data_IF_567161685820
#
_entry.id   IF_567161685820
#
_cell.length_a   1.000
_cell.length_b   1.000
_cell.length_c   1.000
_cell.angle_alpha   90.00
_cell.angle_beta   90.00
_cell.angle_gamma   90.00
#
_symmetry.space_group_name_H-M   'P 1'
#
loop_
_entity.id
_entity.type
_entity.pdbx_description
1 polymer ?
#
# COMPACT_ATOMS: atom_id res chain seq x y z
N UNK A 1 6.03 15.33 0.13
CA UNK A 1 6.09 16.62 -0.39
C UNK A 1 7.51 17.13 -0.67
N UNK A 2 8.33 16.88 0.13
CA UNK A 2 9.97 17.58 -0.39
C UNK A 2 10.34 16.86 -1.34
N UNK A 3 10.20 15.45 -1.15
CA UNK A 3 10.76 14.49 -2.33
C UNK A 3 10.20 14.77 -3.49
N UNK A 4 8.88 14.95 -4.10
CA UNK A 4 8.24 15.15 -4.34
C UNK A 4 8.84 16.55 -5.43
N UNK A 5 8.61 17.60 -5.02
CA UNK A 5 9.17 19.12 -5.08
C UNK A 5 10.36 18.66 -5.86
N UNK A 6 11.42 18.55 -4.90
CA UNK A 6 12.42 18.18 -5.60
C UNK A 6 12.81 17.38 -6.94
N UNK A 7 11.84 16.15 -7.08
CA UNK A 7 11.76 15.29 -8.66
C UNK A 7 11.27 16.28 -9.43
N UNK A 8 10.79 17.53 -9.16
CA UNK A 8 9.57 17.98 -10.31
C UNK A 8 10.81 19.33 -10.26
N UNK A 9 11.79 19.61 -9.63
CA UNK A 9 12.63 20.62 -10.28
C UNK A 9 13.48 20.14 -11.02
N UNK A 10 14.23 18.60 -11.00
CA UNK A 10 15.03 18.05 -11.82
C UNK A 10 14.83 17.67 -12.92
N UNK A 11 13.28 17.43 -13.24
CA UNK A 11 12.67 16.72 -14.28
C UNK A 11 12.99 18.29 -14.86
N UNK A 12 12.39 19.54 -14.60
CA UNK A 12 12.19 20.96 -15.03
C UNK A 12 13.38 21.36 -15.65
N UNK A 13 14.38 21.53 -14.57
CA UNK A 13 15.99 21.88 -14.60
C UNK A 13 16.78 21.04 -15.44
N UNK A 14 16.85 19.84 -15.51
CA UNK A 14 17.64 19.61 -15.85
C UNK A 14 17.27 17.88 -16.99
N UNK A 15 15.98 18.44 -17.51
CA UNK A 15 15.43 17.66 -18.16
C UNK A 15 15.35 15.77 -18.18
N UNK A 16 15.26 15.58 -16.77
CA UNK A 16 15.76 14.08 -16.19
C UNK A 16 14.39 13.23 -16.59
N UNK A 17 14.52 12.05 -17.27
CA UNK A 17 13.45 11.16 -17.44
C UNK A 17 13.04 10.51 -16.12
N UNK A 18 12.37 11.86 -15.23
CA UNK A 18 11.57 11.28 -13.73
C UNK A 18 10.36 10.79 -14.25
N UNK A 19 9.37 9.58 -13.73
CA UNK A 19 8.39 8.94 -13.41
C UNK A 19 8.11 9.20 -11.50
N UNK A 20 6.90 9.73 -11.38
CA UNK A 20 6.25 9.84 -9.73
C UNK A 20 5.33 8.59 -9.96
N UNK A 21 5.74 7.61 -8.62
CA UNK A 21 4.99 6.25 -8.19
C UNK A 21 4.48 6.90 -6.92
N UNK A 22 3.05 7.09 -6.70
CA UNK A 22 2.70 6.95 -5.20
C UNK A 22 1.82 5.55 -5.23
N UNK A 23 2.32 5.07 -4.08
CA UNK A 23 1.41 3.66 -3.22
C UNK A 23 1.12 3.79 -1.86
N UNK A 24 -0.02 2.43 -1.91
CA UNK A 24 -0.15 2.49 -0.30
C UNK A 24 0.30 1.18 0.23
N UNK A 25 -0.05 0.85 1.36
CA UNK A 25 0.11 0.04 2.51
C UNK A 25 0.64 -1.44 1.66
N UNK A 26 2.31 -0.91 1.73
CA UNK A 26 2.80 -2.55 1.06
C UNK A 26 3.04 -3.73 2.19
N UNK A 27 2.44 -4.80 1.68
CA UNK A 27 2.87 -5.89 2.44
C UNK A 27 4.00 -6.81 1.71
N UNK A 28 4.22 -7.26 2.69
CA UNK A 28 5.33 -8.61 2.54
C UNK A 28 6.10 -9.25 3.28
N UNK A 29 6.67 -10.40 3.02
CA UNK A 29 7.86 -11.11 3.82
C UNK A 29 9.23 -10.15 4.36
N UNK A 30 9.39 -9.78 5.63
CA UNK A 30 10.02 -9.32 6.34
C UNK A 30 9.88 -7.68 6.45
N UNK A 31 8.40 -7.49 6.36
CA UNK A 31 7.91 -6.41 7.12
C UNK A 31 8.13 -6.00 8.60
N UNK A 32 8.25 -4.74 9.36
CA UNK A 32 8.71 -4.52 10.52
C UNK A 32 7.60 -4.84 11.43
N UNK A 33 7.99 -5.22 12.71
CA UNK A 33 7.16 -6.38 13.31
C UNK A 33 5.66 -5.30 13.85
N UNK A 34 6.43 -3.55 13.68
CA UNK A 34 5.47 -2.66 14.35
C UNK A 34 4.58 -2.26 13.65
N UNK A 35 4.28 -2.73 12.44
CA UNK A 35 3.48 -2.65 11.25
C UNK A 35 2.12 -3.56 11.92
N UNK A 36 1.10 -3.35 11.03
CA UNK A 36 -0.07 -3.65 11.09
C UNK A 36 -0.55 -5.13 10.91
N UNK A 37 -0.07 -5.59 9.92
CA UNK A 37 -0.23 -7.19 8.99
C UNK A 37 0.46 -7.78 10.33
N UNK A 38 1.66 -7.64 10.48
CA UNK A 38 2.64 -8.58 11.51
C UNK A 38 2.38 -8.45 13.13
N UNK A 39 1.51 -7.41 13.43
CA UNK A 39 1.13 -7.06 14.23
C UNK A 39 -0.28 -8.14 15.31
N UNK A 40 -1.02 -7.97 13.94
CA UNK A 40 -2.26 -9.44 13.80
C UNK A 40 -1.95 -10.68 13.86
N UNK A 41 -0.79 -10.99 12.98
CA UNK A 41 -0.31 -12.18 13.11
C UNK A 41 0.29 -12.72 14.68
N UNK A 42 1.12 -11.98 15.11
CA UNK A 42 1.29 -12.41 16.07
C UNK A 42 0.35 -12.29 17.18
N UNK A 43 -0.34 -11.29 17.31
CA UNK A 43 -1.69 -11.42 18.59
C UNK A 43 -2.48 -12.45 17.97
N UNK A 44 -3.08 -12.67 16.75
CA UNK A 44 -3.45 -14.09 16.71
C UNK A 44 -2.38 -15.12 17.17
N UNK A 45 -1.39 -15.60 16.61
CA UNK A 45 -0.63 -16.68 17.55
C UNK A 45 -0.54 -16.82 19.06
N UNK A 46 -0.02 -15.74 19.51
CA UNK A 46 -0.56 -15.80 20.58
C UNK A 46 -1.96 -15.77 21.43
N UNK A 47 -2.95 -15.86 20.98
CA UNK A 47 -4.45 -15.83 21.33
C UNK A 47 -4.68 -14.47 22.37
N UNK A 48 -3.71 -13.61 21.75
CA UNK A 48 -4.10 -12.09 22.70
C UNK A 48 -5.23 -11.46 21.62
N UNK A 49 -5.69 -10.01 22.22
CA UNK A 49 -6.84 -9.28 21.96
C UNK A 49 -6.31 -8.18 21.06
N UNK A 50 -6.73 -8.54 19.90
CA UNK A 50 -6.45 -7.04 18.96
C UNK A 50 -7.13 -6.13 18.83
N UNK A 51 -6.59 -4.76 19.16
CA UNK A 51 -7.33 -3.44 19.46
C UNK A 51 -7.44 -3.27 18.11
N UNK A 52 -8.70 -2.73 17.33
CA UNK A 52 -8.93 -2.52 16.29
C UNK A 52 -9.85 -1.17 16.48
N UNK A 53 -9.21 0.03 15.84
CA UNK A 53 -9.89 1.54 15.98
C UNK A 53 -11.09 1.54 15.09
N UNK A 54 -12.39 2.27 15.58
CA UNK A 54 -13.20 2.23 15.24
C UNK A 54 -14.85 2.60 16.34
N UNK A 55 -15.86 3.20 15.89
CA UNK A 55 -16.81 3.24 17.28
C UNK A 55 -17.75 2.80 16.74
N UNK A 56 -17.87 2.05 15.70
CA UNK A 56 -19.04 0.69 15.19
C UNK A 56 -18.18 -0.08 14.40
N UNK A 57 -18.81 -1.23 14.02
CA UNK A 57 -18.47 -2.27 12.98
C UNK A 57 -18.28 -1.22 11.74
N UNK A 58 -19.33 -0.74 11.51
CA UNK A 58 -19.68 0.18 10.12
C UNK A 58 -18.65 1.07 10.19
N UNK A 59 -18.00 1.64 10.97
CA UNK A 59 -16.73 2.82 11.38
C UNK A 59 -15.59 2.20 11.50
N UNK A 60 -14.76 1.61 10.92
CA UNK A 60 -13.93 0.79 10.93
C UNK A 60 -12.88 1.89 9.83
N UNK A 61 -11.59 2.03 10.24
CA UNK A 61 -11.09 2.05 9.04
C UNK A 61 -10.66 1.59 7.46
N UNK A 62 -10.57 1.90 6.60
CA UNK A 62 -10.28 1.06 5.20
C UNK A 62 -8.47 1.64 4.72
N UNK A 63 -8.57 0.29 4.18
CA UNK A 63 -7.33 -0.05 3.75
C UNK A 63 -7.40 -0.22 2.37
N UNK A 64 -6.36 -0.45 1.53
CA UNK A 64 -6.14 -1.37 0.00
C UNK A 64 -4.34 -1.12 0.35
N UNK A 65 -4.28 -2.66 0.26
CA UNK A 65 -2.55 -3.22 0.44
C UNK A 65 -2.84 -3.67 -1.34
N UNK A 66 -1.21 -3.84 -1.42
CA UNK A 66 0.05 -3.97 -2.54
C UNK A 66 0.59 -4.94 -1.68
N UNK A 67 1.47 -6.43 -2.55
CA UNK A 67 2.40 -7.09 -2.13
C UNK A 67 3.58 -6.14 -2.80
N UNK A 68 4.64 -6.28 -1.92
CA UNK A 68 5.85 -5.45 -2.47
C UNK A 68 6.28 -6.44 -3.77
N UNK A 69 6.22 -7.63 -3.92
CA UNK A 69 6.31 -8.22 -5.75
C UNK A 69 5.61 -7.93 -6.69
N UNK A 70 4.54 -7.04 -6.38
CA UNK A 70 3.43 -6.55 -7.22
C UNK A 70 3.90 -4.90 -7.12
N UNK A 71 4.39 -4.10 -6.47
CA UNK A 71 5.03 -2.92 -6.57
C UNK A 71 6.36 -3.28 -7.53
N UNK A 72 6.80 -3.93 -7.14
CA UNK A 72 8.64 -4.13 -8.04
C UNK A 72 7.76 -4.41 -9.57
N UNK A 73 6.78 -5.23 -9.84
CA UNK A 73 6.30 -5.21 -10.73
C UNK A 73 6.27 -4.34 -11.66
N UNK A 74 5.02 -3.19 -11.20
CA UNK A 74 4.65 -2.60 -11.31
C UNK A 74 5.78 -1.11 -11.71
N UNK A 75 6.54 -1.54 -11.22
CA UNK A 75 8.16 -0.47 -11.55
C UNK A 75 8.94 -1.18 -12.57
N UNK A 76 8.93 -2.28 -12.82
CA UNK A 76 9.62 -2.98 -14.01
C UNK A 76 8.65 -2.57 -15.20
N UNK A 77 7.30 -2.46 -15.13
CA UNK A 77 6.61 -2.28 -16.35
C UNK A 77 6.64 -1.14 -16.76
N UNK A 78 7.24 0.32 -15.46
CA UNK A 78 7.00 1.75 -15.87
C UNK A 78 8.62 1.87 -16.36
N UNK A 79 9.19 1.28 -15.74
CA UNK A 79 10.61 1.50 -16.64
C UNK A 79 10.92 1.07 -17.93
N UNK A 80 9.97 -0.10 -18.67
CA UNK A 80 9.73 -0.30 -20.43
C UNK A 80 9.10 1.17 -21.14
N UNK A 81 8.37 2.33 -20.35
CA UNK A 81 8.07 3.63 -20.70
C UNK A 81 8.65 4.30 -20.96
N UNK A 82 8.74 4.65 -22.24
CA UNK A 82 9.41 5.90 -22.17
C UNK A 82 9.00 7.31 -21.53
N UNK A 83 9.31 8.03 -20.61
CA UNK A 83 8.60 9.01 -19.55
C UNK A 83 8.47 10.05 -20.44
N UNK A 84 7.89 10.93 -19.93
CA UNK A 84 7.88 12.58 -20.69
C UNK A 84 8.96 13.11 -20.39
N UNK A 85 9.86 13.76 -21.17
CA UNK A 85 10.95 15.00 -20.18
C UNK A 85 10.16 16.30 -20.90
N UNK A 86 10.92 17.25 -19.95
CA UNK A 86 10.62 18.75 -20.00
C UNK A 86 10.07 19.80 -21.30
N UNK A 87 11.11 19.24 -21.99
CA UNK A 87 11.55 19.86 -22.86
C UNK A 87 10.37 19.59 -23.90
N UNK A 88 9.70 18.30 -24.28
CA UNK A 88 8.36 18.33 -24.53
C UNK A 88 7.46 19.15 -24.40
N UNK A 89 6.71 19.30 -23.21
CA UNK A 89 6.14 20.32 -22.83
C UNK A 89 6.56 22.05 -23.07
N UNK A 90 7.48 22.41 -23.52
CA UNK A 90 8.00 23.67 -23.82
C UNK A 90 7.70 23.75 -25.31
N UNK A 91 8.20 23.02 -26.45
CA UNK A 91 8.18 22.68 -27.64
C UNK A 91 5.88 23.18 -27.76
N UNK A 92 5.35 22.34 -26.98
CA UNK A 92 4.23 22.39 -27.06
C UNK A 92 3.38 23.82 -26.41
N UNK A 93 4.54 24.61 -25.81
CA UNK A 93 3.92 25.92 -24.92
C UNK A 93 2.89 26.02 -23.90
N UNK A 94 3.13 25.05 -23.64
CA UNK A 94 2.49 24.43 -21.97
C UNK A 94 3.59 24.17 -20.90
N UNK A 95 3.93 24.68 -20.41
CA UNK A 95 5.28 24.89 -19.76
C UNK A 95 4.85 25.30 -17.82
N UNK A 96 3.87 25.86 -17.45
CA UNK A 96 3.34 26.23 -16.35
C UNK A 96 2.55 25.22 -15.45
N UNK A 97 2.04 24.01 -16.33
CA UNK A 97 1.31 23.25 -15.81
C UNK A 97 1.94 22.03 -16.03
N UNK A 98 3.13 21.80 -16.81
CA UNK A 98 3.75 20.58 -16.96
C UNK A 98 4.15 19.93 -15.92
N UNK A 99 4.11 18.83 -15.60
CA UNK A 99 4.42 17.87 -14.09
C UNK A 99 5.10 16.60 -15.35
N UNK A 100 6.12 15.85 -14.75
CA UNK A 100 6.32 14.49 -14.60
C UNK A 100 5.62 12.93 -14.51
N UNK A 101 5.45 12.29 -15.35
CA UNK A 101 4.62 11.18 -15.40
C UNK A 101 4.44 10.71 -14.12
N UNK A 102 2.92 10.49 -13.28
CA UNK A 102 2.15 10.58 -12.59
C UNK A 102 1.93 9.29 -12.53
N UNK A 103 1.68 8.10 -11.41
CA UNK A 103 1.30 7.04 -11.45
C UNK A 103 0.70 6.62 -10.17
N UNK A 104 0.18 5.76 -9.89
CA UNK A 104 -1.02 5.54 -8.51
C UNK A 104 -0.87 4.07 -8.83
N UNK A 105 0.32 3.39 -7.88
CA UNK A 105 0.34 1.84 -7.88
C UNK A 105 -0.49 1.07 -6.15
N UNK A 106 -1.71 0.74 -6.50
CA UNK A 106 -2.16 0.18 -5.26
C UNK A 106 -2.78 -1.52 -5.86
N UNK A 107 -2.91 -1.49 -5.01
CA UNK A 107 -4.10 -2.88 -5.20
C UNK A 107 -5.65 -2.55 -5.78
N UNK A 108 -6.30 -3.46 -5.71
CA UNK A 108 -7.69 -3.83 -6.07
C UNK A 108 -8.28 -4.16 -4.89
N UNK A 109 -8.48 -4.61 -3.78
CA UNK A 109 -8.93 -4.74 -3.07
C UNK A 109 -9.14 -3.86 -1.55
N UNK A 110 -10.13 -3.34 -1.20
CA UNK A 110 -9.95 -2.70 0.02
C UNK A 110 -11.01 -2.88 1.30
N UNK A 111 -10.35 -3.23 2.20
CA UNK A 111 -10.57 -3.52 3.45
C UNK A 111 -10.47 -2.93 4.72
N UNK A 112 -11.40 -3.46 5.09
CA UNK A 112 -11.60 -2.52 6.84
C UNK A 112 -10.26 -3.49 7.61
N UNK A 113 -9.45 -2.90 8.53
CA UNK A 113 -9.30 -3.15 9.44
C UNK A 113 -9.42 -4.70 10.43
N UNK A 114 -10.91 -4.89 10.60
CA UNK A 114 -11.34 -6.00 11.23
C UNK A 114 -11.55 -7.37 9.96
N UNK A 115 -11.69 -7.02 9.04
CA UNK A 115 -11.38 -7.77 7.93
C UNK A 115 -10.42 -8.52 7.22
N UNK A 116 -9.13 -7.24 7.52
CA UNK A 116 -8.22 -7.67 6.99
C UNK A 116 -7.44 -9.02 8.66
N UNK A 117 -8.24 -8.26 9.75
CA UNK A 117 -7.54 -9.46 10.98
C UNK A 117 -8.02 -10.59 11.24
N UNK A 118 -9.66 -10.61 10.38
CA UNK A 118 -10.28 -12.11 10.31
C UNK A 118 -9.84 -12.75 9.27
N UNK A 119 -9.44 -12.31 7.97
CA UNK A 119 -8.57 -13.34 6.93
C UNK A 119 -7.64 -13.64 7.50
N UNK A 120 -6.72 -13.10 8.09
CA UNK A 120 -5.56 -13.47 8.68
C UNK A 120 -5.48 -14.61 9.57
N UNK A 121 -6.57 -14.09 10.84
CA UNK A 121 -6.95 -15.67 11.81
C UNK A 121 -7.10 -17.01 11.25
N UNK A 122 -8.75 -16.79 10.27
CA UNK A 122 -8.69 -17.59 9.08
C UNK A 122 -7.49 -18.38 8.29
N UNK A 123 -6.50 -17.87 7.48
CA UNK A 123 -5.34 -18.51 6.98
C UNK A 123 -4.46 -19.12 8.25
N UNK A 124 -4.62 -19.15 9.69
CA UNK A 124 -3.99 -19.69 10.78
C UNK A 124 -4.60 -20.48 11.25
N UNK A 125 -5.94 -20.63 10.89
CA UNK A 125 -6.83 -21.93 11.67
C UNK A 125 -6.97 -21.55 12.78
N UNK A 126 -7.49 -20.11 13.24
CA UNK A 126 -7.10 -19.89 14.61
C UNK A 126 -8.83 -18.54 14.84
N UNK A 127 -8.88 -18.77 15.90
CA UNK A 127 -9.96 -17.90 16.59
C UNK A 127 -9.37 -16.36 16.22
N UNK A 128 -10.00 -15.39 16.16
CA UNK A 128 -9.62 -13.98 16.44
C UNK A 128 -10.48 -13.05 17.48
N UNK A 129 -9.57 -13.00 18.40
CA UNK A 129 -9.93 -12.17 19.50
C UNK A 129 -9.78 -10.89 19.41
N UNK A 130 -10.74 -9.89 19.11
CA UNK A 130 -10.80 -8.42 18.87
C UNK A 130 -11.28 -7.89 20.19
N UNK A 131 -11.35 -6.33 20.17
CA UNK A 131 -11.66 -5.30 20.62
C UNK A 131 -12.29 -4.40 20.13
N UNK A 132 -13.13 -3.42 20.13
CA UNK A 132 -13.08 -2.57 19.51
C UNK A 132 -12.78 -0.95 20.51
N UNK A 133 -11.73 0.00 19.41
CA UNK A 133 -11.33 0.81 20.64
C UNK A 133 -12.45 2.25 19.52
N UNK A 134 -12.14 3.27 20.55
CA UNK A 134 -12.93 4.89 20.32
C UNK A 134 -11.69 5.18 19.25
N UNK A 135 -12.36 5.46 18.05
CA UNK A 135 -11.62 6.50 17.18
C UNK A 135 -11.10 7.54 17.73
N UNK A 136 -11.49 8.38 18.48
CA UNK A 136 -10.98 9.21 19.15
C UNK A 136 -9.38 8.96 19.70
N UNK A 137 -9.19 7.75 20.14
CA UNK A 137 -7.90 7.31 21.05
C UNK A 137 -7.30 7.04 19.92
N UNK A 138 -7.45 6.70 18.79
CA UNK A 138 -6.26 6.51 17.88
C UNK A 138 -5.20 7.72 17.49
N UNK A 139 -4.29 7.91 17.26
CA UNK A 139 -3.19 8.58 16.95
C UNK A 139 -4.29 9.87 16.06
N UNK A 140 -3.37 11.19 16.51
CA UNK A 140 -3.94 12.04 15.57
C UNK A 140 -3.34 12.36 13.74
N UNK A 141 -3.85 12.65 13.05
CA UNK A 141 -4.50 12.55 11.71
C UNK A 141 -4.35 10.61 11.54
N UNK A 142 -4.87 10.07 12.13
CA UNK A 142 -5.87 8.46 12.12
C UNK A 142 -6.95 8.78 10.67
N UNK A 143 -5.95 8.82 9.64
CA UNK A 143 -6.90 8.42 8.34
C UNK A 143 -7.86 7.24 8.24
N UNK A 144 -9.42 7.46 8.26
CA UNK A 144 -10.13 6.46 8.11
C UNK A 144 -10.05 5.69 6.92
N UNK A 145 -10.50 6.41 5.48
CA UNK A 145 -9.90 5.79 4.82
C UNK A 145 -8.82 5.94 4.09
N UNK A 146 -7.92 5.17 3.19
CA UNK A 146 -6.95 5.49 2.83
C UNK A 146 -6.47 4.58 1.83
N UNK A 147 -7.40 4.93 0.47
CA UNK A 147 -6.98 4.82 -1.00
C UNK A 147 -6.73 5.34 -1.88
N UNK A 148 -6.07 4.93 -2.95
CA UNK A 148 -5.72 5.82 -4.56
C UNK A 148 -6.08 5.16 -5.69
N UNK A 149 -6.74 5.66 -6.48
CA UNK A 149 -7.27 5.39 -7.75
C UNK A 149 -5.77 4.83 -8.54
N UNK A 150 -6.11 3.67 -8.76
CA UNK A 150 -5.02 2.92 -9.85
C UNK A 150 -5.48 2.66 -11.16
N UNK A 151 -6.95 3.72 -11.13
CA UNK A 151 -6.89 2.92 -13.02
C UNK A 151 -6.11 3.44 -13.80
N UNK A 152 -5.41 4.33 -13.99
CA UNK A 152 -4.38 4.83 -15.21
C UNK A 152 -3.51 3.75 -15.00
N UNK A 153 -2.94 2.75 -14.27
CA UNK A 153 -2.38 2.00 -14.33
C UNK A 153 -2.66 0.30 -14.81
N UNK A 154 -3.92 0.65 -14.91
CA UNK A 154 -4.48 -0.26 -15.53
C UNK A 154 -5.47 0.22 -17.18
N UNK A 155 -5.39 1.00 -17.25
CA UNK A 155 -5.76 1.54 -18.79
C UNK A 155 -4.48 1.50 -19.62
N UNK A 156 -2.70 1.80 -18.88
CA UNK A 156 -1.86 1.13 -19.24
C UNK A 156 -1.37 -0.08 -19.69
N UNK A 157 -2.29 -1.04 -18.96
CA UNK A 157 -2.30 -2.82 -19.30
C UNK A 157 -1.55 -3.21 -18.33
N UNK A 158 -1.44 -2.58 -16.98
CA UNK A 158 -1.18 -3.39 -15.85
C UNK A 158 -1.60 -3.83 -14.94
N UNK A 159 -1.50 -4.82 -14.57
CA UNK A 159 -2.46 -4.92 -13.14
C UNK A 159 -1.61 -6.37 -12.44
N UNK A 160 -1.54 -6.33 -11.06
CA UNK A 160 -1.37 -7.26 -10.12
C UNK A 160 -0.92 -8.93 -10.49
N UNK A 161 0.40 -9.54 -10.77
CA UNK A 161 0.50 -10.78 -10.86
C UNK A 161 0.26 -11.58 -10.00
N UNK A 162 -0.02 -11.23 -8.47
CA UNK A 162 -0.68 -12.36 -7.28
C UNK A 162 -1.95 -11.19 -7.07
N UNK A 163 -2.67 -11.99 -6.95
CA UNK A 163 -4.26 -11.33 -5.87
C UNK A 163 -3.64 -11.38 -4.74
N UNK A 164 -4.61 -10.14 -3.92
CA UNK A 164 -4.73 -9.96 -2.78
C UNK A 164 -4.54 -10.86 -1.57
N UNK A 165 -5.47 -11.69 -1.67
CA UNK A 165 -5.39 -13.25 -1.10
C UNK A 165 -4.34 -14.38 -1.18
N UNK A 166 -3.96 -14.90 -2.42
CA UNK A 166 -2.67 -15.23 -2.57
C UNK A 166 -1.31 -14.55 -1.86
N UNK A 167 -1.43 -13.48 -1.91
CA UNK A 167 -0.13 -12.26 -1.42
C UNK A 167 0.16 -11.83 -0.05
N UNK A 168 -1.60 -12.09 0.77
CA UNK A 168 -1.81 -12.18 2.38
C UNK A 168 -1.31 -14.03 3.13
N UNK A 169 -1.90 -14.93 1.97
CA UNK A 169 -1.59 -16.35 2.51
C UNK A 169 0.09 -16.78 2.31
N UNK A 170 0.59 -15.69 1.31
CA UNK A 170 1.90 -15.64 1.47
C UNK A 170 2.56 -15.50 2.31
N UNK A 171 2.48 -13.92 2.86
CA UNK A 171 3.09 -13.14 4.11
C UNK A 171 2.75 -14.04 5.20
N UNK A 172 1.43 -14.31 5.53
CA UNK A 172 1.12 -15.08 7.06
C UNK A 172 2.09 -16.45 7.16
N UNK A 173 1.85 -17.50 5.73
CA UNK A 173 2.46 -18.51 6.02
C UNK A 173 4.34 -18.72 5.76
N UNK A 174 4.87 -17.24 5.43
CA UNK A 174 6.03 -17.11 5.64
C UNK A 174 5.88 -16.65 6.70
N UNK A 175 5.95 -15.62 7.49
CA UNK A 175 6.19 -15.06 8.86
C UNK A 175 6.06 -16.33 10.02
N UNK A 176 4.96 -17.60 9.76
CA UNK A 176 4.93 -17.94 10.70
C UNK A 176 6.18 -19.06 10.54
N UNK A 177 6.56 -19.34 9.53
CA UNK A 177 7.83 -20.28 8.93
C UNK A 177 9.54 -19.48 10.01
N UNK A 178 9.19 -18.32 9.87
CA UNK A 178 9.93 -17.55 10.10
C UNK A 178 10.21 -16.39 11.60
N UNK A 179 9.57 -17.05 12.83
CA UNK A 179 9.44 -16.33 13.88
C UNK A 179 10.20 -14.99 14.37
N UNK A 180 11.20 -15.23 13.93
CA UNK A 180 12.50 -14.16 14.17
C UNK A 180 12.05 -13.12 13.58
N UNK A 181 10.85 -13.08 12.58
CA UNK A 181 10.61 -11.49 11.89
C UNK A 181 9.26 -11.05 12.79
N UNK A 182 8.69 -11.47 13.97
CA UNK A 182 7.22 -11.25 14.34
C UNK A 182 6.67 -11.77 14.74
N UNK A 183 7.10 -12.66 15.09
CA UNK A 183 6.11 -13.61 16.46
C UNK A 183 7.03 -13.89 17.33
#
# INVERSE_FOLDING_TARGET
>A
ASQEAMAISYWRTYNMPIVITNTMNIIGERQDPEKFLPKIIQKVSLGEVMPIYGDSLDDIGTRIYLHAKNMASALGFLMNKTPSVYSDFIEEGNTWEAEPDRYNVCGNVELNNLELAQMVADIMGKELSYELIPSESARAGYDRRYALDGSKMKELGWEPAMTFKESLEKVVKWTLKNPHWGV
#
